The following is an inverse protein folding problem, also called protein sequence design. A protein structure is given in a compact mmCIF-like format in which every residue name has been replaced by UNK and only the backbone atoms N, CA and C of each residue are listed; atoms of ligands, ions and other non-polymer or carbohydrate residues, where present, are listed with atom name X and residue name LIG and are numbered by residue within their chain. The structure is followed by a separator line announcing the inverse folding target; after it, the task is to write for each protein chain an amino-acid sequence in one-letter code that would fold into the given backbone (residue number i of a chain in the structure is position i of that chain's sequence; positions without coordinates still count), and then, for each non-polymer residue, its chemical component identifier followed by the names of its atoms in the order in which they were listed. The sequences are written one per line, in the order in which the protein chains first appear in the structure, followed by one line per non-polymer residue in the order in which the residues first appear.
data_IF_014837121941
#
_entry.id   IF_014837121941
#
_cell.length_a   1.000
_cell.length_b   1.000
_cell.length_c   1.000
_cell.angle_alpha   90.00
_cell.angle_beta   90.00
_cell.angle_gamma   90.00
#
_symmetry.space_group_name_H-M   'P 1'
#
loop_
_entity.id
_entity.type
_entity.pdbx_description
1 polymer ?
#
# COMPACT_ATOMS: atom_id res chain seq x y z
N UNK A 1 -4.91 -24.26 -4.60
CA UNK A 1 -3.84 -25.38 -2.95
C UNK A 1 -3.78 -26.40 -4.49
N UNK A 2 -3.57 -27.00 -4.67
CA UNK A 2 -2.78 -27.98 -5.66
C UNK A 2 -1.47 -27.59 -6.44
N UNK A 3 -1.78 -26.71 -7.06
CA UNK A 3 -1.55 -25.84 -7.64
C UNK A 3 0.42 -25.47 -6.71
N UNK A 4 -0.34 -25.03 -5.73
CA UNK A 4 0.60 -24.43 -4.70
C UNK A 4 1.81 -25.46 -4.30
N UNK A 5 0.84 -26.89 -3.54
CA UNK A 5 1.90 -27.69 -3.26
C UNK A 5 2.55 -28.54 -4.31
N UNK A 6 2.06 -29.03 -5.33
CA UNK A 6 3.18 -29.03 -6.05
C UNK A 6 3.89 -28.19 -6.87
N UNK A 7 3.81 -26.64 -7.33
CA UNK A 7 4.83 -25.69 -6.87
C UNK A 7 6.05 -26.21 -5.99
N UNK A 8 5.55 -26.20 -4.89
CA UNK A 8 6.80 -25.54 -3.76
C UNK A 8 7.15 -27.27 -3.93
N UNK A 9 6.60 -28.97 -4.05
CA UNK A 9 7.12 -30.06 -4.27
C UNK A 9 8.41 -30.17 -5.28
N UNK A 10 7.88 -29.58 -6.49
CA UNK A 10 8.75 -29.96 -7.53
C UNK A 10 9.85 -29.03 -7.52
N UNK A 11 10.04 -28.10 -6.97
CA UNK A 11 11.13 -27.37 -6.91
C UNK A 11 12.10 -27.14 -6.03
N UNK A 12 11.70 -28.27 -4.67
CA UNK A 12 12.36 -28.74 -3.43
C UNK A 12 12.19 -26.98 -2.97
N UNK A 13 10.90 -26.58 -2.80
CA UNK A 13 11.16 -24.73 -1.88
C UNK A 13 10.23 -25.19 -0.56
N UNK A 14 11.17 -24.44 0.43
CA UNK A 14 10.91 -24.60 1.73
C UNK A 14 9.38 -23.32 1.96
N UNK A 15 9.73 -22.62 1.40
CA UNK A 15 8.84 -21.27 1.57
C UNK A 15 8.16 -21.24 0.09
N UNK A 16 6.65 -19.99 0.33
CA UNK A 16 6.62 -20.04 -1.13
C UNK A 16 5.25 -18.30 -0.98
N UNK A 17 5.58 -17.72 -1.36
CA UNK A 17 4.53 -16.15 -1.24
C UNK A 17 4.06 -16.10 -2.61
N UNK A 18 2.72 -15.86 -2.39
CA UNK A 18 1.50 -15.85 -3.65
C UNK A 18 1.63 -14.11 -3.77
N UNK A 19 1.07 -13.69 -4.88
CA UNK A 19 1.06 -12.26 -5.54
C UNK A 19 0.30 -11.86 -6.73
N UNK A 20 -0.64 -11.40 -6.21
CA UNK A 20 -1.35 -11.09 -7.62
C UNK A 20 -0.90 -9.90 -8.20
N UNK A 21 -0.80 -10.09 -9.78
CA UNK A 21 -0.51 -9.22 -10.69
C UNK A 21 -1.23 -9.41 -12.12
N UNK A 22 -2.52 -9.70 -11.39
CA UNK A 22 -3.28 -9.93 -12.80
C UNK A 22 -4.38 -8.68 -13.11
N UNK A 23 -5.31 -8.80 -13.85
CA UNK A 23 -6.15 -7.83 -14.53
C UNK A 23 -7.09 -7.39 -12.60
N UNK A 24 -7.39 -6.03 -12.90
CA UNK A 24 -8.30 -5.13 -11.67
C UNK A 24 -9.11 -6.08 -11.24
N UNK A 25 -9.76 -6.09 -10.74
CA UNK A 25 -11.31 -6.71 -10.27
C UNK A 25 -11.98 -5.58 -10.28
N UNK A 26 -13.56 -5.61 -9.94
CA UNK A 26 -14.67 -4.78 -9.08
C UNK A 26 -14.62 -4.99 -8.08
N UNK A 27 -15.20 -4.07 -7.29
CA UNK A 27 -14.97 -5.04 -5.44
C UNK A 27 -16.37 -5.23 -5.17
N UNK A 28 -16.02 -6.52 -4.72
CA UNK A 28 -16.85 -7.41 -3.83
C UNK A 28 -17.65 -6.30 -2.74
N UNK A 29 -19.26 -7.25 -2.94
CA UNK A 29 -20.03 -6.01 -1.75
C UNK A 29 -19.46 -6.94 -0.02
N UNK A 30 -19.43 -6.34 0.65
CA UNK A 30 -19.53 -6.87 2.28
C UNK A 30 -20.96 -7.35 2.66
N UNK A 31 -21.07 -8.30 2.46
CA UNK A 31 -22.20 -8.78 2.77
C UNK A 31 -22.24 -9.70 4.24
N UNK A 32 -22.84 -9.69 5.18
CA UNK A 32 -23.05 -10.64 6.62
C UNK A 32 -23.65 -12.06 6.32
N UNK A 33 -22.92 -12.89 6.79
CA UNK A 33 -23.54 -14.31 6.34
C UNK A 33 -22.99 -14.34 5.25
N UNK A 34 -21.95 -14.32 4.36
CA UNK A 34 -20.70 -14.44 2.70
C UNK A 34 -20.00 -14.31 3.37
N UNK A 35 -18.78 -12.82 3.51
CA UNK A 35 -17.87 -12.84 3.45
C UNK A 35 -17.03 -12.16 4.87
N UNK A 36 -18.14 -12.24 5.62
CA UNK A 36 -18.01 -11.28 6.99
C UNK A 36 -16.87 -12.05 8.17
N UNK A 37 -16.90 -12.95 7.71
CA UNK A 37 -16.29 -14.27 8.98
C UNK A 37 -15.79 -15.15 8.17
N UNK A 38 -14.62 -15.82 8.62
CA UNK A 38 -13.87 -16.68 8.18
C UNK A 38 -14.75 -18.00 7.74
N UNK A 39 -15.56 -18.63 8.65
CA UNK A 39 -16.50 -19.75 8.53
C UNK A 39 -17.65 -19.35 7.26
N UNK A 40 -17.71 -17.64 7.30
CA UNK A 40 -18.91 -17.72 6.36
C UNK A 40 -18.48 -17.96 4.73
N UNK A 41 -17.09 -17.05 4.71
CA UNK A 41 -16.64 -17.27 3.52
C UNK A 41 -15.81 -18.73 3.17
N UNK A 42 -15.90 -19.30 3.76
CA UNK A 42 -15.55 -20.82 3.42
C UNK A 42 -16.70 -21.67 3.23
N UNK A 43 -17.63 -21.22 3.54
CA UNK A 43 -19.17 -21.97 3.04
C UNK A 43 -19.53 -21.11 1.81
N UNK A 44 -19.06 -19.96 1.77
CA UNK A 44 -19.64 -19.39 0.39
C UNK A 44 -18.70 -19.67 -0.74
N UNK A 45 -17.41 -19.97 -0.67
CA UNK A 45 -17.02 -21.18 -1.74
C UNK A 45 -17.29 -21.81 -1.88
N UNK A 46 -17.74 -22.64 -1.14
CA UNK A 46 -18.59 -24.32 -1.40
C UNK A 46 -19.48 -23.90 -2.01
N UNK A 47 -20.37 -23.15 -1.63
CA UNK A 47 -22.01 -23.01 -2.43
C UNK A 47 -21.68 -22.24 -4.06
N UNK A 48 -20.53 -21.80 -4.30
CA UNK A 48 -20.20 -20.78 -5.12
C UNK A 48 -21.12 -19.64 -5.29
N UNK A 49 -21.33 -18.61 -4.33
CA UNK A 49 -21.52 -17.80 -4.50
C UNK A 49 -20.87 -16.57 -5.12
N UNK A 50 -21.82 -15.77 -5.63
CA UNK A 50 -21.10 -14.72 -6.32
C UNK A 50 -20.14 -13.58 -6.41
N UNK A 51 -20.38 -13.06 -4.74
CA UNK A 51 -19.35 -12.34 -4.48
C UNK A 51 -18.27 -12.55 -3.81
N UNK A 52 -17.97 -14.11 -4.38
CA UNK A 52 -16.56 -14.69 -3.88
C UNK A 52 -15.42 -14.30 -5.42
N UNK A 53 -14.84 -13.16 -5.45
CA UNK A 53 -13.88 -13.07 -6.23
C UNK A 53 -13.00 -13.99 -6.57
N UNK A 54 -12.65 -14.32 -7.67
CA UNK A 54 -11.04 -15.05 -8.03
C UNK A 54 -9.93 -14.67 -7.30
N UNK A 55 -9.66 -13.25 -6.78
CA UNK A 55 -8.63 -12.77 -5.83
C UNK A 55 -8.84 -13.59 -4.49
N UNK A 56 -10.36 -13.30 -3.91
CA UNK A 56 -10.44 -13.98 -2.87
C UNK A 56 -9.67 -15.78 -2.52
N UNK A 57 -10.65 -16.15 -3.97
CA UNK A 57 -10.13 -17.89 -3.96
C UNK A 57 -8.94 -18.22 -3.42
N UNK A 58 -7.90 -17.09 -4.52
CA UNK A 58 -6.33 -17.34 -3.90
C UNK A 58 -5.89 -16.70 -2.82
N UNK A 59 -6.47 -16.16 -2.21
CA UNK A 59 -5.67 -15.70 -1.08
C UNK A 59 -5.94 -16.93 -0.22
N UNK A 60 -7.77 -16.95 -0.07
CA UNK A 60 -8.02 -18.35 0.68
C UNK A 60 -7.22 -19.62 0.42
N UNK A 61 -6.84 -19.99 -0.59
CA UNK A 61 -5.89 -20.94 -1.02
C UNK A 61 -4.43 -20.81 -0.30
N UNK A 62 -4.12 -19.63 -0.32
CA UNK A 62 -2.74 -19.39 -0.17
C UNK A 62 -2.83 -19.22 1.22
N UNK A 63 -3.44 -19.05 2.32
CA UNK A 63 -3.69 -19.25 3.50
C UNK A 63 -3.87 -20.37 3.97
N UNK A 64 -4.84 -21.04 3.32
CA UNK A 64 -4.88 -22.53 4.06
C UNK A 64 -3.81 -23.33 3.67
N UNK A 65 -2.83 -23.07 2.80
CA UNK A 65 -1.50 -23.74 2.58
C UNK A 65 -0.39 -23.21 3.49
N UNK A 66 -0.30 -22.34 4.10
CA UNK A 66 0.58 -21.62 4.88
C UNK A 66 1.22 -20.71 4.51
N UNK A 67 1.25 -19.80 2.60
CA UNK A 67 1.62 -19.30 2.00
C UNK A 67 1.18 -17.69 2.06
N UNK A 68 2.14 -16.67 2.42
CA UNK A 68 1.81 -15.44 2.68
C UNK A 68 1.13 -14.74 1.37
N UNK A 69 0.19 -13.72 1.32
CA UNK A 69 -0.79 -13.50 0.05
C UNK A 69 -0.65 -12.08 -0.11
N UNK A 70 0.10 -11.61 -0.93
CA UNK A 70 0.37 -10.01 -1.39
C UNK A 70 -0.73 -9.95 -2.72
N UNK A 71 -1.60 -8.69 -2.36
CA UNK A 71 -2.43 -8.04 -3.73
C UNK A 71 -1.71 -7.39 -3.94
N UNK A 72 -1.26 -7.18 -5.51
CA UNK A 72 -0.44 -5.72 -6.32
C UNK A 72 -2.06 -4.74 -6.91
N UNK A 73 -3.21 -5.00 -6.52
CA UNK A 73 -4.27 -4.35 -7.53
C UNK A 73 -5.11 -4.12 -6.51
N UNK A 74 -6.02 -2.74 -7.25
CA UNK A 74 -6.70 -2.00 -5.65
C UNK A 74 -8.11 -2.75 -5.54
N UNK A 75 -8.66 -3.72 -5.97
CA UNK A 75 -10.16 -4.62 -5.68
C UNK A 75 -9.91 -5.15 -4.15
N UNK A 76 -11.01 -5.05 -3.53
CA UNK A 76 -10.82 -5.68 -1.72
C UNK A 76 -10.88 -7.25 -1.81
N UNK A 77 -9.86 -7.28 -2.21
CA UNK A 77 -9.61 -8.65 -2.11
C UNK A 77 -9.49 -9.39 -0.24
N UNK A 78 -9.34 -8.25 0.35
CA UNK A 78 -9.42 -8.72 1.97
C UNK A 78 -10.67 -8.55 2.47
N UNK A 79 -11.75 -8.63 2.00
CA UNK A 79 -12.79 -8.63 3.05
C UNK A 79 -12.31 -9.33 4.39
N UNK A 80 -13.65 -8.79 5.14
CA UNK A 80 -13.60 -9.53 6.55
C UNK A 80 -12.89 -10.76 6.95
N UNK A 81 -13.62 -11.45 6.41
CA UNK A 81 -13.35 -13.42 6.25
C UNK A 81 -12.37 -13.94 5.91
N UNK A 82 -11.89 -12.93 4.98
CA UNK A 82 -9.77 -13.25 4.61
C UNK A 82 -9.38 -12.91 5.66
N UNK A 83 -9.38 -11.41 6.30
CA UNK A 83 -8.39 -11.45 7.29
C UNK A 83 -8.42 -11.84 8.38
N UNK A 84 -9.61 -12.61 8.92
CA UNK A 84 -9.92 -13.71 9.75
C UNK A 84 -9.19 -14.66 9.49
N UNK A 85 -9.47 -15.07 8.89
CA UNK A 85 -8.55 -16.76 8.22
C UNK A 85 -7.27 -16.81 8.31
N UNK A 86 -6.58 -15.37 8.00
CA UNK A 86 -5.09 -15.02 7.81
C UNK A 86 -4.94 -15.13 9.66
N UNK A 87 -5.94 -14.35 9.80
CA UNK A 87 -5.19 -14.45 11.71
C UNK A 87 -5.26 -15.56 12.51
N UNK A 88 -6.25 -16.40 11.96
CA UNK A 88 -6.60 -17.38 12.46
C UNK A 88 -5.28 -18.62 12.09
N UNK A 89 -4.82 -18.66 11.04
CA UNK A 89 -3.91 -19.34 10.21
C UNK A 89 -2.30 -18.58 10.79
N UNK A 90 -2.28 -17.26 10.98
CA UNK A 90 -1.24 -16.91 11.15
C UNK A 90 -0.43 -16.83 10.20
N UNK A 91 -0.81 -16.46 8.80
CA UNK A 91 -0.31 -16.29 7.78
C UNK A 91 -0.17 -14.50 7.52
N UNK A 92 0.84 -14.32 6.80
CA UNK A 92 0.65 -12.91 6.64
C UNK A 92 -0.05 -12.30 4.96
N UNK A 93 -0.66 -12.05 5.21
CA UNK A 93 -1.33 -10.50 4.10
C UNK A 93 -0.79 -9.58 4.13
N UNK A 94 -0.74 -8.78 2.41
CA UNK A 94 -0.18 -7.55 2.53
C UNK A 94 -1.05 -6.63 1.13
N UNK A 95 -1.59 -5.55 1.04
CA UNK A 95 -1.89 -4.73 -0.43
C UNK A 95 -2.30 -3.54 0.27
N UNK A 96 -2.89 -2.46 -0.36
CA UNK A 96 -3.95 -2.91 -2.23
C UNK A 96 -2.73 -1.75 -3.19
N UNK A 97 -2.91 -2.71 -3.94
CA UNK A 97 -2.41 -1.70 -5.33
C UNK A 97 -0.66 -0.73 -5.35
N UNK A 98 -0.28 -1.50 -6.37
CA UNK A 98 1.48 -1.06 -6.53
C UNK A 98 1.44 0.44 -6.37
N UNK A 99 2.00 1.08 -5.51
CA UNK A 99 2.82 2.56 -5.49
C UNK A 99 3.61 2.84 -6.34
N UNK A 100 3.51 2.78 -7.30
CA UNK A 100 4.91 2.64 -8.43
C UNK A 100 5.09 4.27 -9.28
N UNK A 101 4.66 4.96 -9.82
CA UNK A 101 4.64 6.25 -10.49
C UNK A 101 4.08 7.26 -9.73
N UNK A 102 2.72 8.21 -10.48
CA UNK A 102 2.25 9.14 -9.69
C UNK A 102 1.50 9.34 -8.56
N UNK A 103 0.92 8.16 -7.94
CA UNK A 103 0.76 7.92 -6.63
C UNK A 103 2.01 7.60 -5.75
N UNK A 104 3.11 7.41 -5.88
CA UNK A 104 4.32 7.86 -4.97
C UNK A 104 5.00 8.95 -5.26
N UNK A 105 4.80 9.75 -6.38
CA UNK A 105 5.15 11.06 -6.01
C UNK A 105 3.92 11.97 -5.25
N UNK A 106 3.24 11.55 -5.70
CA UNK A 106 2.07 12.61 -5.14
C UNK A 106 1.82 12.42 -3.23
N UNK A 107 2.06 11.02 -3.00
CA UNK A 107 2.43 10.95 -1.46
C UNK A 107 3.70 11.39 -0.93
N UNK A 108 4.71 11.87 -1.85
CA UNK A 108 5.80 12.74 -1.68
C UNK A 108 5.62 14.69 -1.31
N UNK A 109 4.66 14.78 -2.30
CA UNK A 109 4.52 16.05 -2.81
C UNK A 109 3.79 16.70 -1.87
N UNK A 110 2.49 15.75 -1.12
CA UNK A 110 1.69 16.17 -0.05
C UNK A 110 1.67 16.21 0.83
N UNK A 111 2.72 15.28 1.52
CA UNK A 111 3.37 15.57 2.72
C UNK A 111 4.77 16.85 2.74
N UNK A 112 4.62 17.11 1.49
CA UNK A 112 6.50 18.23 2.01
C UNK A 112 5.43 19.29 2.18
N UNK A 113 4.20 19.48 0.80
CA UNK A 113 3.08 21.14 1.09
C UNK A 113 2.79 21.41 2.85
N UNK A 114 2.03 20.06 3.11
CA UNK A 114 1.57 20.25 4.19
C UNK A 114 2.72 20.26 5.31
N UNK A 115 3.63 19.96 5.41
CA UNK A 115 4.63 19.50 6.57
C UNK A 115 5.09 21.32 6.22
N UNK A 116 5.51 21.71 4.90
CA UNK A 116 5.71 23.67 4.75
C UNK A 116 4.70 24.23 5.40
N UNK A 117 3.43 24.13 5.64
CA UNK A 117 2.83 24.45 5.68
C UNK A 117 1.75 25.37 4.90
N UNK A 118 1.60 24.76 3.47
CA UNK A 118 1.24 25.25 2.61
C UNK A 118 -0.12 24.27 2.11
N UNK A 119 -1.04 25.10 2.27
CA UNK A 119 -2.32 24.48 2.10
C UNK A 119 -2.90 23.61 0.60
N UNK A 120 -2.57 22.99 0.04
CA UNK A 120 -3.49 22.22 -1.07
C UNK A 120 -4.69 22.32 -1.14
N UNK A 121 -5.46 22.86 -2.07
CA UNK A 121 -6.80 23.26 -2.26
C UNK A 121 -7.24 22.13 -3.46
N UNK A 122 -6.42 22.28 -4.30
CA UNK A 122 -7.17 21.34 -5.68
C UNK A 122 -6.09 20.48 -5.99
N UNK A 123 -5.94 19.11 -6.37
CA UNK A 123 -5.20 18.16 -6.78
C UNK A 123 -5.66 17.39 -7.85
N UNK A 124 -5.71 17.67 -9.30
CA UNK A 124 -6.10 17.49 -10.15
C UNK A 124 -5.19 16.09 -11.12
N UNK A 125 -5.65 14.53 -10.93
CA UNK A 125 -4.71 13.82 -11.29
C UNK A 125 -5.44 13.49 -12.41
N UNK A 126 -4.62 13.68 -13.76
CA UNK A 126 -4.84 12.72 -14.92
C UNK A 126 -4.01 11.86 -15.27
N UNK A 127 -4.44 10.54 -15.74
CA UNK A 127 -3.51 9.36 -16.56
C UNK A 127 -4.07 8.71 -17.79
N UNK A 128 -3.25 8.73 -18.59
CA UNK A 128 -3.70 7.71 -20.04
C UNK A 128 -2.21 6.66 -20.09
N UNK A 129 -2.99 5.46 -20.26
CA UNK A 129 -1.87 4.16 -20.94
C UNK A 129 -2.34 3.32 -22.01
N UNK A 130 -2.07 2.88 -22.34
CA UNK A 130 -2.46 1.43 -23.87
C UNK A 130 -2.20 0.51 -23.73
N UNK A 131 -1.49 0.19 -22.56
CA UNK A 131 -1.72 -1.37 -22.85
C UNK A 131 -2.76 -2.06 -21.83
N UNK A 132 -2.71 -3.43 -21.42
CA UNK A 132 -3.84 -4.31 -20.62
C UNK A 132 -4.40 -3.70 -19.41
N UNK A 133 -3.38 -3.33 -18.90
CA UNK A 133 -4.25 -2.34 -17.91
C UNK A 133 -5.23 -1.13 -17.57
N UNK A 134 -4.40 -0.40 -18.51
CA UNK A 134 -5.13 1.03 -19.36
C UNK A 134 -6.25 0.00 -19.72
N UNK A 135 -6.68 -0.80 -20.63
CA UNK A 135 -8.20 -1.21 -21.24
C UNK A 135 -8.85 -1.63 -20.64
N UNK A 136 -8.15 -2.39 -19.63
CA UNK A 136 -9.34 -3.43 -18.52
C UNK A 136 -10.14 -2.22 -17.71
N UNK A 137 -8.87 -1.19 -17.13
CA UNK A 137 -9.45 0.37 -16.72
C UNK A 137 -10.67 0.66 -16.87
N UNK A 138 -10.77 0.94 -18.46
CA UNK A 138 -11.50 1.77 -19.41
C UNK A 138 -13.06 1.42 -18.94
N UNK A 139 -13.56 0.36 -18.35
CA UNK A 139 -14.46 -0.60 -17.16
C UNK A 139 -15.07 0.19 -16.63
N UNK A 140 -16.47 1.15 -16.32
CA UNK A 140 -16.72 1.46 -14.76
C UNK A 140 -16.16 1.00 -13.45
N UNK A 141 -16.68 -0.63 -13.54
CA UNK A 141 -16.18 -0.82 -12.00
C UNK A 141 -15.13 -1.15 -11.99
N UNK A 142 -13.99 -1.76 -12.50
CA UNK A 142 -12.46 -1.76 -12.34
C UNK A 142 -12.10 -0.28 -12.28
N UNK A 143 -12.53 0.66 -13.10
CA UNK A 143 -12.22 1.76 -12.85
C UNK A 143 -11.99 2.51 -11.23
N UNK A 144 -13.40 2.26 -10.63
CA UNK A 144 -13.88 2.48 -9.53
C UNK A 144 -12.72 2.42 -8.27
N UNK A 145 -12.67 0.97 -8.90
CA UNK A 145 -11.66 -0.08 -7.52
C UNK A 145 -10.29 0.95 -7.70
N UNK A 146 -9.78 1.48 -8.75
CA UNK A 146 -8.87 2.22 -8.77
C UNK A 146 -8.53 3.49 -8.61
N UNK A 147 -9.93 4.12 -8.20
CA UNK A 147 -9.91 5.73 -8.47
C UNK A 147 -9.79 5.63 -6.65
N UNK A 148 -10.37 4.95 -5.83
CA UNK A 148 -10.90 4.70 -4.62
C UNK A 148 -9.64 4.96 -4.05
N UNK A 149 -8.60 3.54 -4.38
CA UNK A 149 -7.12 3.54 -3.80
C UNK A 149 -6.16 4.98 -4.62
N UNK A 150 -6.53 5.49 -5.46
CA UNK A 150 -5.79 7.08 -5.93
C UNK A 150 -5.95 7.96 -5.05
N UNK A 151 -7.44 8.22 -4.43
CA UNK A 151 -7.79 9.17 -3.45
C UNK A 151 -7.90 9.26 -2.78
N UNK A 152 -7.42 8.12 -1.80
CA UNK A 152 -7.48 8.29 -0.46
C UNK A 152 -6.26 8.35 0.33
N UNK A 153 -5.01 8.65 -0.73
CA UNK A 153 -3.86 8.39 -0.28
C UNK A 153 -3.61 10.14 0.38
N UNK A 154 -4.15 10.73 0.44
CA UNK A 154 -4.29 12.13 0.71
C UNK A 154 -4.82 12.48 2.02
N UNK A 155 -5.92 11.57 2.47
CA UNK A 155 -6.34 11.96 3.85
C UNK A 155 -5.93 11.67 4.97
N UNK A 156 -5.00 11.05 5.00
CA UNK A 156 -3.71 11.20 6.67
C UNK A 156 -3.48 12.36 6.71
N UNK A 157 -2.47 13.16 5.35
CA UNK A 157 -1.82 14.04 5.69
C UNK A 157 -2.68 15.58 5.73
N UNK A 158 -4.32 15.33 5.22
CA UNK A 158 -5.21 16.69 5.18
C UNK A 158 -5.39 16.34 6.85
N UNK A 159 -5.73 15.35 7.49
CA UNK A 159 -6.18 15.08 9.24
C UNK A 159 -5.09 15.27 9.59
N UNK A 160 -3.43 15.36 9.62
CA UNK A 160 -2.68 15.62 10.40
C UNK A 160 -2.21 17.16 10.66
N UNK A 161 -2.88 17.75 9.78
CA UNK A 161 -2.46 19.54 9.81
C UNK A 161 -3.84 20.29 10.34
N UNK A 162 -4.27 20.40 11.13
CA UNK A 162 -5.69 21.13 11.86
C UNK A 162 -5.55 22.63 11.60
N UNK A 163 -3.99 23.31 11.90
CA UNK A 163 -4.37 24.63 11.31
C UNK A 163 -4.51 24.74 9.77
N UNK A 164 -4.38 23.77 9.09
CA UNK A 164 -4.40 24.65 7.49
C UNK A 164 -6.13 23.70 7.22
N UNK A 165 -6.08 22.44 7.62
CA UNK A 165 -7.99 22.02 7.38
C UNK A 165 -8.72 21.88 8.50
N UNK A 166 -9.86 22.26 8.43
CA UNK A 166 -11.11 21.90 9.60
C UNK A 166 -11.44 20.38 9.44
N UNK A 167 -12.11 20.21 10.23
CA UNK A 167 -12.68 18.85 10.86
C UNK A 167 -13.04 18.59 9.47
N UNK A 168 -12.95 17.31 8.50
CA UNK A 168 -13.64 17.80 7.20
C UNK A 168 -13.59 18.16 6.40
N UNK A 169 -12.59 19.18 6.44
CA UNK A 169 -11.96 19.73 5.07
C UNK A 169 -11.05 18.84 4.61
N UNK A 170 -11.62 18.40 3.15
CA UNK A 170 -10.24 18.29 1.91
C UNK A 170 -10.19 18.95 0.57
N UNK A 171 -8.97 18.95 0.30
CA UNK A 171 -8.86 19.59 -0.89
C UNK A 171 -9.74 18.98 -2.40
N UNK A 172 -10.37 19.57 -3.33
CA UNK A 172 -11.02 18.65 -4.55
C UNK A 172 -9.69 17.62 -5.04
N UNK A 173 -10.24 16.93 -5.39
CA UNK A 173 -9.73 15.77 -5.72
C UNK A 173 -10.27 15.04 -6.25
N UNK A 174 -9.54 15.16 -8.19
CA UNK A 174 -10.60 14.02 -8.67
C UNK A 174 -8.95 13.48 -9.41
N UNK A 175 -9.43 12.16 -9.77
CA UNK A 175 -8.52 11.46 -10.59
C UNK A 175 -9.29 10.78 -11.76
N UNK A 176 -8.45 10.72 -12.92
CA UNK A 176 -8.48 10.14 -14.35
C UNK A 176 -8.07 9.37 -14.80
N UNK A 177 -8.44 8.30 -15.22
CA UNK A 177 -7.43 7.14 -16.27
C UNK A 177 -8.21 7.04 -17.54
N UNK A 178 -7.71 7.26 -18.57
CA UNK A 178 -8.31 6.99 -20.23
C UNK A 178 -7.26 5.93 -20.62
N UNK A 179 -7.42 5.05 -21.24
CA UNK A 179 -6.80 4.03 -22.53
C UNK A 179 -6.33 4.93 -23.84
N UNK A 180 -5.64 5.12 -24.38
CA UNK A 180 -4.86 5.01 -25.14
C UNK A 180 -3.62 4.26 -25.78
N UNK A 181 -4.25 3.68 -26.87
CA UNK A 181 -3.60 2.71 -27.25
C UNK A 181 -2.33 2.36 -27.97
N UNK A 182 -1.82 4.07 -28.48
CA UNK A 182 -0.34 4.18 -28.91
C UNK A 182 0.28 4.36 -28.17
N UNK A 183 0.08 4.85 -26.66
CA UNK A 183 1.28 5.22 -25.56
C UNK A 183 1.94 3.57 -24.82
N UNK A 184 1.21 2.51 -25.46
CA UNK A 184 1.72 1.14 -24.35
C UNK A 184 1.52 1.04 -23.33
N UNK A 185 2.88 0.82 -22.94
CA UNK A 185 2.84 0.77 -21.19
C UNK A 185 3.55 2.06 -20.77
N UNK A 186 4.51 2.55 -21.83
CA UNK A 186 4.49 4.32 -21.56
C UNK A 186 3.47 5.32 -20.83
N UNK A 187 2.76 4.59 -19.57
CA UNK A 187 1.64 5.58 -19.13
C UNK A 187 2.14 7.27 -18.98
N UNK A 188 1.50 7.97 -19.18
CA UNK A 188 2.08 9.49 -18.71
C UNK A 188 0.90 10.24 -17.96
N UNK A 189 1.41 10.40 -16.64
CA UNK A 189 0.75 10.92 -15.49
C UNK A 189 0.39 12.55 -16.03
N UNK A 190 0.33 13.09 -15.11
CA UNK A 190 -0.63 14.56 -15.26
C UNK A 190 -1.28 15.41 -14.53
N UNK A 191 -0.47 16.16 -13.54
CA UNK A 191 -0.87 16.41 -12.08
C UNK A 191 -1.25 17.67 -12.11
N UNK A 192 -1.76 18.21 -11.61
CA UNK A 192 -1.98 19.90 -11.05
C UNK A 192 -1.92 20.23 -9.64
N UNK A 193 -1.04 20.72 -8.72
CA UNK A 193 -1.32 20.75 -7.19
C UNK A 193 -1.40 22.40 -6.90
N UNK A 194 -2.96 22.76 -6.78
CA UNK A 194 -3.20 24.37 -6.34
C UNK A 194 -3.29 24.36 -5.01
N UNK A 195 -2.85 24.93 -4.17
CA UNK A 195 -2.10 25.25 -2.66
C UNK A 195 -3.00 26.76 -2.85
N UNK A 196 -3.04 27.39 -1.21
CA UNK A 196 -3.08 28.33 -0.71
C UNK A 196 -1.95 28.46 0.33
N UNK A 197 -1.22 29.65 -0.08
CA UNK A 197 0.02 30.10 0.67
C UNK A 197 -0.64 31.82 1.67
N UNK A 198 0.74 32.58 2.26
CA UNK A 198 0.77 33.79 2.71
C UNK A 198 -0.20 34.30 2.07
N UNK A 199 -1.17 35.27 2.89
CA UNK A 199 -1.58 36.55 2.21
C UNK A 199 -2.91 36.31 1.19
N UNK A 200 -3.13 34.88 1.76
CA UNK A 200 -4.29 34.42 -0.09
C UNK A 200 -3.82 34.53 -1.26
N UNK A 201 -2.35 34.01 -1.16
CA UNK A 201 -1.53 33.75 -2.45
C UNK A 201 -2.10 32.50 -2.89
N UNK A 202 -1.55 32.25 -3.69
CA UNK A 202 -1.48 30.48 -4.99
C UNK A 202 -0.95 30.42 -5.22
N UNK A 203 -0.17 29.16 -4.96
CA UNK A 203 1.06 28.27 -5.67
C UNK A 203 0.61 27.01 -6.14
N UNK A 204 0.96 26.83 -7.74
CA UNK A 204 0.21 26.10 -8.66
C UNK A 204 1.80 24.93 -9.26
N UNK A 205 1.63 23.86 -8.92
CA UNK A 205 2.52 22.81 -9.74
C UNK A 205 1.82 21.96 -10.55
N UNK A 206 2.29 22.46 -11.56
CA UNK A 206 2.07 21.33 -12.96
C UNK A 206 2.99 20.60 -12.80
N UNK A 207 3.13 19.12 -13.55
CA UNK A 207 3.63 17.97 -13.77
C UNK A 207 3.53 17.50 -14.39
N UNK A 208 4.17 17.33 -15.32
CA UNK A 208 4.17 15.77 -16.72
C UNK A 208 5.52 14.95 -16.19
N UNK A 209 4.91 13.23 -15.83
CA UNK A 209 5.62 12.17 -15.41
C UNK A 209 5.46 11.04 -16.82
N UNK A 210 6.50 10.77 -17.15
CA UNK A 210 6.36 9.47 -18.27
C UNK A 210 7.01 8.52 -17.48
N UNK A 211 5.86 7.60 -17.05
CA UNK A 211 5.93 6.21 -16.69
C UNK A 211 5.94 5.24 -17.03
N UNK A 212 6.92 4.15 -17.76
CA UNK A 212 7.21 3.35 -18.23
C UNK A 212 6.42 1.98 -16.81
N UNK A 213 5.49 1.42 -16.78
CA UNK A 213 4.70 1.57 -15.77
C UNK A 213 4.93 -0.08 -15.08
N UNK A 214 5.57 -0.84 -16.14
CA UNK A 214 5.75 -1.95 -16.05
C UNK A 214 7.18 -2.17 -15.21
N UNK A 215 7.87 -1.41 -16.02
CA UNK A 215 9.70 -1.15 -15.80
C UNK A 215 9.64 -0.53 -13.92
N UNK A 216 8.55 0.22 -13.65
CA UNK A 216 8.43 0.98 -12.28
C UNK A 216 7.37 -0.16 -10.86
N UNK A 217 6.75 -1.23 -11.73
CA UNK A 217 5.95 -1.91 -10.74
C UNK A 217 6.75 -3.29 -11.12
N UNK A 218 7.12 -3.79 -11.65
CA UNK A 218 8.53 -4.95 -11.12
C UNK A 218 9.40 -4.58 -10.24
N UNK A 219 10.31 -3.79 -9.73
CA UNK A 219 10.89 -4.01 -9.23
C UNK A 219 10.12 -4.04 -7.64
N UNK A 220 8.96 -2.77 -7.42
CA UNK A 220 8.07 -3.02 -6.29
C UNK A 220 7.59 -4.76 -5.46
N UNK A 221 7.38 -5.63 -6.77
CA UNK A 221 6.83 -7.21 -7.24
C UNK A 221 7.92 -7.60 -5.97
N UNK A 222 9.20 -7.40 -6.20
CA UNK A 222 10.47 -7.64 -6.05
C UNK A 222 11.20 -7.23 -4.66
N UNK A 223 10.49 -6.17 -4.12
CA UNK A 223 10.68 -5.55 -3.03
C UNK A 223 9.41 -6.14 -1.99
N UNK A 224 8.41 -6.11 -2.66
CA UNK A 224 7.15 -6.98 -1.62
C UNK A 224 7.27 -8.20 -1.04
N UNK A 225 8.30 -9.28 -2.29
CA UNK A 225 8.32 -10.55 -2.12
C UNK A 225 9.20 -10.84 -1.28
N UNK A 226 10.70 -9.80 -0.98
CA UNK A 226 11.88 -9.78 -0.36
C UNK A 226 11.34 -9.39 1.05
N UNK A 227 10.73 -8.56 1.25
CA UNK A 227 10.26 -7.70 2.56
C UNK A 227 9.71 -8.96 3.51
N UNK A 228 8.51 -9.04 2.77
CA UNK A 228 7.42 -10.16 3.17
C UNK A 228 7.89 -11.64 3.87
N UNK A 229 9.22 -12.29 2.60
CA UNK A 229 9.83 -13.33 3.29
C UNK A 229 10.91 -12.85 4.70
N UNK A 230 11.10 -12.00 4.51
CA UNK A 230 12.25 -11.27 5.68
C UNK A 230 11.59 -11.30 7.43
N UNK A 231 10.05 -11.05 7.23
CA UNK A 231 9.45 -10.84 7.94
C UNK A 231 9.21 -12.22 8.65
N UNK A 232 8.09 -13.02 7.55
CA UNK A 232 8.51 -14.44 8.24
C UNK A 232 9.07 -14.96 9.01
N UNK A 233 10.63 -14.20 8.40
CA UNK A 233 11.71 -15.06 9.60
C UNK A 233 11.90 -14.07 10.75
N UNK A 234 11.44 -12.74 11.07
CA UNK A 234 11.92 -12.00 12.26
C UNK A 234 10.39 -11.97 13.16
N UNK A 235 10.69 -12.15 14.72
CA UNK A 235 10.07 -12.51 15.81
C UNK A 235 10.34 -11.52 16.66
N UNK A 236 9.28 -10.95 17.49
CA UNK A 236 9.72 -10.29 18.47
C UNK A 236 9.11 -10.81 19.49
N UNK A 237 9.47 -10.47 20.89
CA UNK A 237 9.35 -10.51 22.07
C UNK A 237 8.76 -9.14 22.92
N UNK A 238 7.67 -8.47 23.57
CA UNK A 238 8.15 -7.76 24.23
C UNK A 238 8.17 -8.16 25.57
N UNK A 239 8.84 -7.05 26.29
CA UNK A 239 9.49 -7.04 27.87
C UNK A 239 8.53 -8.10 28.30
N UNK A 240 9.20 -8.69 29.59
CA UNK A 240 8.04 -9.33 30.41
C UNK A 240 7.15 -10.71 29.65
N UNK A 241 7.07 -10.45 28.69
CA UNK A 241 6.19 -11.68 27.78
C UNK A 241 6.92 -13.05 27.84
N UNK A 242 6.29 -14.18 27.81
CA UNK A 242 5.93 -15.64 28.11
C UNK A 242 7.27 -15.91 26.60
N UNK A 243 7.30 -15.72 25.57
CA UNK A 243 7.30 -15.78 23.96
C UNK A 243 7.74 -14.82 22.97
N UNK A 244 8.23 -15.34 22.35
CA UNK A 244 8.64 -14.51 21.31
C UNK A 244 6.71 -14.53 20.07
N UNK A 245 7.05 -14.16 19.39
CA UNK A 245 5.95 -13.46 18.69
C UNK A 245 6.11 -12.95 17.20
N UNK A 246 5.22 -13.74 16.28
CA UNK A 246 5.60 -13.28 14.50
C UNK A 246 4.88 -10.80 14.72
N UNK A 247 5.27 -11.06 13.73
CA UNK A 247 4.31 -9.44 13.24
C UNK A 247 2.92 -9.83 13.13
N UNK A 248 1.69 -8.85 13.33
CA UNK A 248 0.70 -9.12 12.80
C UNK A 248 0.45 -9.72 11.13
N UNK A 249 -1.10 -10.86 11.35
CA UNK A 249 -1.34 -11.13 10.19
C UNK A 249 -1.38 -9.91 8.90
N UNK A 250 -1.37 -9.08 9.07
CA UNK A 250 -1.76 -7.69 8.06
C UNK A 250 -0.31 -7.13 7.99
N UNK A 251 0.24 -7.39 6.91
CA UNK A 251 2.05 -7.00 7.01
C UNK A 251 1.75 -5.61 6.62
N UNK A 252 1.59 -4.13 7.57
CA UNK A 252 1.62 -3.26 7.25
C UNK A 252 2.87 -2.20 7.19
N UNK A 253 4.01 -3.35 7.35
CA UNK A 253 5.48 -2.69 6.84
C UNK A 253 5.72 -2.55 5.48
N UNK A 254 4.97 -3.57 4.81
CA UNK A 254 4.61 -3.34 3.39
C UNK A 254 3.99 -1.58 2.55
N UNK A 255 3.94 -1.00 3.33
CA UNK A 255 2.83 0.00 2.43
C UNK A 255 3.88 0.92 2.28
N UNK A 256 5.12 0.89 2.43
CA UNK A 256 6.28 1.69 1.48
C UNK A 256 5.93 1.48 -0.32
N UNK A 257 5.97 0.44 -1.00
CA UNK A 257 5.12 -0.29 -2.05
C UNK A 257 3.46 -0.56 -2.17
N UNK A 258 2.98 0.51 -1.40
CA UNK A 258 1.63 0.11 -1.74
C UNK A 258 0.57 1.14 -1.79
N UNK A 259 -0.48 1.51 -2.48
CA UNK A 259 -1.31 2.71 -2.32
C UNK A 259 -2.14 2.62 -1.45
N UNK A 260 -3.05 1.74 -1.20
CA UNK A 260 -3.97 2.18 -0.27
C UNK A 260 -3.59 0.77 0.99
N UNK A 261 -2.54 1.15 1.77
CA UNK A 261 -2.15 0.14 2.48
C UNK A 261 -3.14 -0.54 3.51
N UNK A 262 -3.10 -1.81 3.68
CA UNK A 262 -3.92 -2.58 4.61
C UNK A 262 -3.36 -2.57 6.35
N UNK A 263 -4.16 -2.10 6.88
CA UNK A 263 -3.38 -2.37 8.07
C UNK A 263 -4.33 -2.96 9.62
N UNK A 264 -3.59 -3.49 10.62
CA UNK A 264 -4.42 -4.02 11.45
C UNK A 264 -5.41 -3.49 12.03
N UNK A 265 -7.14 -3.93 12.38
CA UNK A 265 -8.18 -3.21 12.76
C UNK A 265 -8.27 -1.89 13.84
N UNK A 266 -8.61 -1.25 14.14
CA UNK A 266 -8.60 -0.39 14.60
C UNK A 266 -7.00 0.95 15.13
N UNK A 267 -5.88 0.27 13.53
CA UNK A 267 -4.70 0.74 13.80
C UNK A 267 -5.09 2.30 12.40
N UNK A 268 -3.77 3.08 12.93
CA UNK A 268 -3.87 4.37 11.32
C UNK A 268 -3.49 3.87 10.70
N UNK A 269 -4.25 4.45 9.31
CA UNK A 269 -3.14 4.17 8.18
C UNK A 269 -2.38 5.13 7.71
N UNK A 270 -0.86 5.58 7.49
CA UNK A 270 0.24 6.32 7.41
C UNK A 270 0.42 6.08 5.52
N UNK A 271 -0.17 7.15 4.47
CA UNK A 271 0.35 7.16 3.68
C UNK A 271 1.71 8.07 2.72
N UNK A 272 2.07 9.07 3.93
CA UNK A 272 3.72 9.73 3.66
C UNK A 272 4.59 8.88 3.02
N UNK A 273 5.18 8.47 2.27
CA UNK A 273 6.02 7.69 1.68
C UNK A 273 7.77 7.87 2.52
N UNK A 274 7.82 8.75 3.06
CA UNK A 274 9.42 8.79 3.67
C UNK A 274 9.06 8.58 5.00
N UNK A 275 7.46 8.26 6.19
CA UNK A 275 7.10 8.07 7.09
C UNK A 275 7.42 6.47 6.90
N UNK A 276 7.13 6.24 5.91
CA UNK A 276 6.68 4.33 5.86
C UNK A 276 8.24 3.87 5.43
N UNK A 277 8.92 4.44 4.74
CA UNK A 277 10.33 4.29 4.50
C UNK A 277 11.35 4.22 5.74
N UNK A 278 11.15 5.33 6.39
CA UNK A 278 11.73 4.99 8.04
C UNK A 278 11.23 4.61 8.82
N UNK A 279 10.13 4.15 9.00
CA UNK A 279 9.68 2.87 9.40
C UNK A 279 10.82 1.31 9.03
N UNK A 280 10.47 0.79 7.96
CA UNK A 280 11.08 0.04 7.40
C UNK A 280 12.32 -0.16 8.02
N UNK A 281 13.28 1.19 7.51
CA UNK A 281 14.94 1.40 7.99
C UNK A 281 14.99 0.76 9.51
N UNK A 282 13.72 1.64 10.52
CA UNK A 282 14.22 1.14 11.49
C UNK A 282 14.22 0.00 12.15
N UNK A 283 13.06 -0.43 11.54
CA UNK A 283 12.51 -2.11 12.06
C UNK A 283 13.60 -3.29 11.74
N UNK A 284 14.56 -3.07 10.61
CA UNK A 284 16.03 -3.50 9.70
C UNK A 284 16.80 -3.18 11.21
N UNK A 285 17.05 -2.11 11.10
CA UNK A 285 18.19 -1.30 12.59
C UNK A 285 17.70 -1.97 13.65
N UNK A 286 16.96 -2.50 14.03
CA UNK A 286 16.42 -3.10 15.30
C UNK A 286 16.95 -4.63 15.30
N UNK A 287 16.26 -5.17 14.06
CA UNK A 287 16.98 -6.59 13.93
C UNK A 287 18.61 -7.11 13.96
N UNK A 288 19.18 -5.47 14.24
CA UNK A 288 21.04 -5.61 13.95
C UNK A 288 21.10 -5.12 15.39
N UNK A 289 20.26 -4.59 16.27
CA UNK A 289 20.90 -4.01 17.55
C UNK A 289 21.40 -2.47 17.02
N UNK A 290 21.00 -1.82 16.16
CA UNK A 290 20.45 -0.20 15.97
C UNK A 290 19.38 0.30 16.28
N UNK A 291 19.48 1.40 17.45
CA UNK A 291 19.25 2.30 17.89
C UNK A 291 18.17 3.12 16.26
N UNK A 292 17.17 3.29 16.47
CA UNK A 292 16.23 4.06 15.89
C UNK A 292 16.97 5.25 15.17
N UNK A 293 16.60 5.79 13.95
CA UNK A 293 17.18 6.87 13.61
C UNK A 293 16.21 8.16 13.55
N UNK A 294 17.05 8.98 14.42
CA UNK A 294 16.12 10.11 15.10
C UNK A 294 16.42 11.41 14.80
N UNK A 295 17.18 11.43 13.47
CA UNK A 295 18.28 12.96 12.51
C UNK A 295 18.10 13.97 13.84
N UNK A 296 18.43 14.02 14.51
CA UNK A 296 18.86 14.97 15.96
C UNK A 296 20.29 15.53 15.34
N UNK A 297 21.17 14.71 15.22
CA UNK A 297 23.17 15.17 14.56
C UNK A 297 23.34 16.38 15.79
N UNK A 298 23.16 16.07 16.96
CA UNK A 298 23.35 16.68 18.21
C UNK A 298 24.63 16.85 18.70
N UNK A 299 25.61 15.77 17.75
CA UNK A 299 26.83 15.98 18.28
C UNK A 299 27.92 17.07 16.85
N UNK A 300 26.97 17.68 16.13
CA UNK A 300 27.02 18.58 15.03
C UNK A 300 26.14 19.89 15.48
N UNK A 301 25.98 20.08 16.70
CA UNK A 301 25.51 21.03 16.97
C UNK A 301 25.96 21.70 18.13
N UNK A 302 26.36 20.68 19.17
CA UNK A 302 26.99 21.27 20.36
C UNK A 302 28.81 22.03 19.96
N UNK A 303 28.60 23.03 20.03
CA UNK A 303 30.05 24.14 19.82
C UNK A 303 31.32 23.08 20.64
N UNK A 304 30.80 22.86 22.01
CA UNK A 304 31.97 21.49 22.83
C UNK A 304 32.37 20.31 21.91
N UNK A 305 31.11 20.05 20.99
CA UNK A 305 31.82 18.61 20.96
C UNK A 305 32.42 18.81 19.24
N UNK A 306 31.87 19.85 18.23
CA UNK A 306 32.65 20.26 17.20
C UNK A 306 33.91 20.49 17.25
N UNK A 307 34.57 21.24 18.72
CA UNK A 307 35.84 21.81 19.12
C UNK A 307 36.95 20.61 19.51
N UNK A 308 36.24 19.56 20.45
CA UNK A 308 36.85 18.54 20.68
C UNK A 308 37.66 17.39 19.47
N UNK A 309 36.56 17.61 18.25
CA UNK A 309 37.32 16.92 16.95
C UNK A 309 38.25 17.42 15.98
N UNK A 310 38.92 18.73 16.68
CA UNK A 310 39.57 19.80 15.76
C UNK A 310 41.62 19.37 16.74
#
# INVERSE_FOLDING_TARGET
RQQIRDFKQSNGLDKVIVLWSANTERFSDIVEGVNDTSANLLESIKAGEAEVSPSSVFAVASILEGCSYINGSPQNTFVPGVLDLAEEKKVFVGGDDFKSGQTKIKSVLVDFLVSAGIKPTSIVSYNHLGNNDGKNLSAPQQFRSKEISKSNVVDDMVASNRLLYKEGEHPDHVVVIKYVPFVGDSKRALDEYTSKIFMNGNNTISMHNTCEDSLLATPLILDLLIVCELAERVTIKKEGAAGFEHLHSILSILSYMLKAPLVPRGTPVVNALFAQRECMINVFRACVGLPAENHMLLENKLASEINARQ
#
